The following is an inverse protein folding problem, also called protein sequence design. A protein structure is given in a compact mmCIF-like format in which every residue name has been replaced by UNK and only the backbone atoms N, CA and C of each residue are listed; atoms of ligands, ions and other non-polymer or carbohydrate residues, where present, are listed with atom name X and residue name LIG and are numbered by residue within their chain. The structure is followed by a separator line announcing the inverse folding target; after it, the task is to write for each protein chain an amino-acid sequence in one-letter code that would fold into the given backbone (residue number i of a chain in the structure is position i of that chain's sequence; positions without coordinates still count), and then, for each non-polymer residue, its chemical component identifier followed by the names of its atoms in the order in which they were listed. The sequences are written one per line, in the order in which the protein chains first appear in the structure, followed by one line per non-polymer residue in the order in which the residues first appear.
data_IF_702882018055
#
_entry.id   IF_702882018055
#
_cell.length_a   1.000
_cell.length_b   1.000
_cell.length_c   1.000
_cell.angle_alpha   90.00
_cell.angle_beta   90.00
_cell.angle_gamma   90.00
#
_symmetry.space_group_name_H-M   'P 1'
#
loop_
_entity.id
_entity.type
_entity.pdbx_description
1 polymer ?
#
# COMPACT_ATOMS: atom_id res chain seq x y z
N UNK A 1 1.04 24.47 28.42
CA UNK A 1 2.20 24.44 28.34
C UNK A 1 2.01 23.79 26.61
N UNK A 2 1.59 23.85 25.56
CA UNK A 2 1.76 23.20 24.25
C UNK A 2 2.63 23.00 24.25
N UNK A 3 2.54 21.13 24.17
CA UNK A 3 3.38 20.26 24.05
C UNK A 3 3.92 20.51 22.68
N UNK A 4 5.43 20.80 22.13
CA UNK A 4 6.17 20.78 20.93
C UNK A 4 5.91 19.51 20.12
N UNK A 5 5.07 19.59 19.94
CA UNK A 5 4.74 18.27 18.17
C UNK A 5 6.15 18.25 17.66
N UNK A 6 7.18 17.37 17.40
CA UNK A 6 8.26 17.20 16.79
C UNK A 6 7.73 16.68 15.80
N UNK A 7 7.28 17.90 14.62
CA UNK A 7 7.08 17.50 13.16
C UNK A 7 8.13 15.98 12.86
N UNK A 8 7.18 15.02 12.47
CA UNK A 8 7.84 13.85 11.96
C UNK A 8 8.86 13.82 10.32
N UNK A 9 9.80 13.41 10.78
CA UNK A 9 10.63 13.54 10.01
C UNK A 9 9.95 12.97 7.91
N UNK A 10 10.26 13.89 7.75
CA UNK A 10 9.45 13.75 5.77
C UNK A 10 10.05 12.06 5.53
N UNK A 11 11.60 12.24 5.48
CA UNK A 11 12.51 10.61 5.12
C UNK A 11 12.11 9.84 6.05
N UNK A 12 10.93 10.01 6.75
CA UNK A 12 10.34 8.68 7.68
C UNK A 12 8.99 7.95 6.83
N UNK A 13 8.63 9.35 7.27
CA UNK A 13 6.65 8.82 6.15
C UNK A 13 7.28 8.19 4.96
N UNK A 14 7.73 9.01 3.77
CA UNK A 14 8.81 7.86 2.80
C UNK A 14 8.67 7.04 2.90
N UNK A 15 9.66 6.53 3.95
CA UNK A 15 10.09 4.71 4.04
C UNK A 15 9.03 4.12 4.36
N UNK A 16 7.67 4.47 5.01
CA UNK A 16 6.94 4.20 6.00
C UNK A 16 5.72 4.00 4.32
N UNK A 17 5.99 4.87 3.17
CA UNK A 17 5.10 4.76 2.54
C UNK A 17 5.53 3.72 1.12
N UNK A 18 7.07 3.84 1.17
CA UNK A 18 7.28 2.77 -0.27
C UNK A 18 8.00 1.68 0.13
N UNK A 19 8.09 1.38 1.99
CA UNK A 19 8.04 0.17 2.18
C UNK A 19 7.12 -0.90 1.58
N UNK A 20 5.86 -1.34 2.24
CA UNK A 20 4.57 -1.45 1.64
C UNK A 20 4.74 -2.06 0.02
N UNK A 21 4.59 -0.15 -0.56
CA UNK A 21 4.69 -0.12 -1.69
C UNK A 21 5.87 -1.65 -2.71
N UNK A 22 7.05 -1.67 -2.26
CA UNK A 22 8.12 -2.65 -2.42
C UNK A 22 7.31 -3.77 -2.13
N UNK A 23 6.70 -4.06 -1.58
CA UNK A 23 5.84 -5.64 -1.63
C UNK A 23 4.54 -6.01 -2.58
N UNK A 24 4.21 -4.98 -2.83
CA UNK A 24 2.63 -4.54 -3.19
C UNK A 24 3.10 -4.75 -5.05
N UNK A 25 4.64 -4.24 -5.55
CA UNK A 25 5.30 -4.43 -6.60
C UNK A 25 5.84 -6.46 -7.24
N UNK A 26 6.62 -6.61 -5.91
CA UNK A 26 7.26 -8.22 -5.58
C UNK A 26 5.86 -9.15 -6.47
N UNK A 27 4.73 -8.93 -5.34
CA UNK A 27 3.63 -9.70 -5.34
C UNK A 27 2.49 -9.65 -6.41
N UNK A 28 2.57 -8.54 -7.01
CA UNK A 28 2.33 -7.93 -8.58
C UNK A 28 2.88 -9.02 -9.50
N UNK A 29 4.32 -8.75 -9.53
CA UNK A 29 5.31 -9.58 -10.63
C UNK A 29 5.02 -11.02 -10.28
N UNK A 30 5.13 -11.61 -9.24
CA UNK A 30 4.59 -12.52 -8.87
C UNK A 30 3.27 -13.61 -9.40
N UNK A 31 2.14 -12.50 -9.22
CA UNK A 31 0.99 -12.95 -9.51
C UNK A 31 0.97 -12.90 -11.25
N UNK A 32 1.60 -11.74 -11.42
CA UNK A 32 1.42 -11.58 -13.15
C UNK A 32 2.24 -13.12 -14.04
N UNK A 33 2.55 -13.37 -13.38
CA UNK A 33 3.50 -14.87 -14.12
C UNK A 33 2.13 -15.90 -14.97
N UNK A 34 1.13 -15.94 -13.74
CA UNK A 34 0.15 -16.30 -13.26
C UNK A 34 0.68 -18.62 -13.10
N UNK A 35 1.84 -18.51 -12.79
CA UNK A 35 2.35 -19.69 -12.90
C UNK A 35 2.62 -20.32 -10.95
N UNK A 36 2.99 -18.78 -10.24
CA UNK A 36 3.10 -18.96 -9.08
C UNK A 36 4.50 -18.93 -8.86
N UNK A 37 5.59 -19.54 -9.38
CA UNK A 37 6.79 -20.28 -9.50
C UNK A 37 8.10 -19.20 -9.84
N UNK A 38 8.46 -18.94 -8.28
CA UNK A 38 9.33 -17.47 -8.72
C UNK A 38 10.85 -17.32 -9.75
N UNK A 39 10.91 -18.77 -10.23
CA UNK A 39 12.21 -18.49 -11.46
C UNK A 39 11.65 -17.94 -12.78
N UNK A 40 10.17 -17.59 -12.80
CA UNK A 40 9.70 -17.22 -14.04
C UNK A 40 8.93 -15.77 -13.75
N UNK A 41 9.50 -15.08 -12.40
CA UNK A 41 9.64 -13.92 -12.29
C UNK A 41 10.13 -12.74 -12.54
N UNK A 42 10.02 -12.02 -13.67
CA UNK A 42 11.09 -10.97 -14.30
C UNK A 42 10.48 -9.34 -13.72
N UNK A 43 11.29 -8.68 -12.30
CA UNK A 43 10.81 -7.66 -12.21
C UNK A 43 11.12 -6.68 -13.32
N UNK A 44 12.26 -6.27 -13.71
CA UNK A 44 12.42 -5.93 -15.18
C UNK A 44 11.27 -5.67 -15.94
N UNK A 45 10.90 -6.73 -16.46
CA UNK A 45 9.95 -6.60 -17.63
C UNK A 45 8.32 -6.02 -16.62
N UNK A 46 7.78 -6.46 -15.60
CA UNK A 46 6.74 -6.34 -14.53
C UNK A 46 7.23 -4.92 -14.85
N UNK A 47 7.75 -3.99 -14.38
CA UNK A 47 8.00 -2.32 -14.05
C UNK A 47 8.08 -1.90 -15.44
N UNK A 48 8.54 -2.52 -16.49
CA UNK A 48 8.68 -1.76 -17.71
C UNK A 48 7.04 -1.86 -18.53
N UNK A 49 6.35 -2.59 -18.40
CA UNK A 49 4.91 -2.84 -18.64
C UNK A 49 3.90 -2.17 -17.72
N UNK A 50 4.27 -1.73 -16.69
CA UNK A 50 3.56 -0.94 -15.39
C UNK A 50 3.96 0.45 -15.21
N UNK A 51 4.55 0.85 -16.55
CA UNK A 51 5.63 2.04 -15.99
C UNK A 51 4.51 3.09 -15.78
N UNK A 52 3.27 3.29 -16.52
CA UNK A 52 2.92 4.60 -16.58
C UNK A 52 2.09 4.43 -15.34
N UNK A 53 1.82 3.39 -15.23
CA UNK A 53 0.63 2.93 -13.85
C UNK A 53 1.55 3.64 -12.22
N UNK A 54 3.05 3.23 -12.19
CA UNK A 54 4.41 3.33 -11.67
C UNK A 54 4.59 5.02 -11.58
N UNK A 55 4.37 5.64 -12.49
CA UNK A 55 4.84 6.88 -12.81
C UNK A 55 3.77 7.82 -12.11
N UNK A 56 2.48 7.54 -12.30
CA UNK A 56 1.41 8.05 -11.96
C UNK A 56 1.04 7.80 -10.24
N UNK A 57 1.24 7.07 -10.28
CA UNK A 57 1.10 6.06 -8.56
C UNK A 57 2.28 7.70 -7.31
N UNK A 58 3.62 7.48 -8.15
CA UNK A 58 4.36 8.13 -7.51
C UNK A 58 4.29 9.40 -7.67
N UNK A 59 3.64 10.10 -8.91
CA UNK A 59 3.45 11.64 -8.74
C UNK A 59 2.07 12.00 -7.72
N UNK A 60 1.17 10.76 -7.61
CA UNK A 60 0.27 11.03 -6.85
C UNK A 60 0.63 11.02 -5.03
N UNK A 61 1.47 10.05 -4.67
CA UNK A 61 2.28 10.26 -3.42
C UNK A 61 3.08 11.50 -3.60
N UNK A 62 3.48 11.63 -4.12
CA UNK A 62 4.33 13.42 -3.92
C UNK A 62 3.20 14.26 -3.95
N UNK A 63 2.47 14.24 -5.01
CA UNK A 63 1.33 15.81 -4.67
C UNK A 63 0.64 15.58 -3.02
N UNK A 64 0.13 14.59 -3.05
CA UNK A 64 -0.74 14.27 -1.41
C UNK A 64 0.04 14.43 0.11
N UNK A 65 1.46 13.92 -0.18
CA UNK A 65 2.17 13.81 1.05
C UNK A 65 3.13 15.28 0.80
N UNK A 66 2.90 15.87 -0.12
CA UNK A 66 4.26 17.23 -0.42
C UNK A 66 5.74 17.08 -0.23
N UNK A 67 6.10 15.97 -0.96
CA UNK A 67 7.41 15.18 -1.03
C UNK A 67 8.19 16.14 -1.92
N UNK A 68 9.65 16.43 -0.76
CA UNK A 68 10.48 16.79 -1.88
C UNK A 68 11.27 15.70 -2.78
N UNK A 69 12.54 16.14 -3.44
CA UNK A 69 12.73 15.22 -4.47
C UNK A 69 13.98 14.33 -3.81
N UNK A 70 14.07 14.42 -2.52
CA UNK A 70 15.29 13.93 -1.62
C UNK A 70 14.13 13.09 -0.69
N UNK A 71 13.15 12.94 -0.37
CA UNK A 71 12.22 12.05 0.00
C UNK A 71 11.65 11.29 -1.04
N UNK A 72 11.58 11.48 -2.39
CA UNK A 72 11.67 10.91 -3.53
C UNK A 72 12.15 9.84 -3.82
N UNK A 73 13.44 10.64 -3.31
CA UNK A 73 14.87 9.61 -3.91
C UNK A 73 14.83 8.14 -2.95
N UNK A 74 14.44 8.32 -1.92
CA UNK A 74 14.51 6.99 -1.24
C UNK A 74 13.73 6.01 -1.51
N UNK A 75 13.17 6.12 -2.68
CA UNK A 75 12.48 5.08 -3.35
C UNK A 75 13.49 3.80 -3.78
N UNK A 76 14.40 5.04 -4.80
CA UNK A 76 15.58 4.07 -5.14
C UNK A 76 16.58 3.61 -4.22
N UNK A 77 16.86 4.64 -3.24
CA UNK A 77 17.42 3.68 -2.23
C UNK A 77 17.19 2.48 -1.89
N UNK A 78 15.89 1.90 -1.43
CA UNK A 78 15.10 1.22 -1.46
C UNK A 78 15.55 -0.09 -2.05
N UNK A 79 15.25 0.16 -3.43
CA UNK A 79 16.02 -0.68 -4.53
C UNK A 79 15.10 -1.56 -5.24
N UNK A 80 13.92 -1.76 -5.03
CA UNK A 80 12.91 -2.35 -5.36
C UNK A 80 11.76 -2.27 -6.75
N UNK A 81 12.12 -1.08 -7.38
CA UNK A 81 11.58 -0.44 -8.34
C UNK A 81 12.46 -0.68 -9.38
N UNK A 82 13.57 -1.25 -9.71
CA UNK A 82 14.72 -1.78 -10.15
C UNK A 82 14.43 -3.43 -10.59
N UNK A 83 15.07 -4.18 -11.63
CA UNK A 83 15.15 -5.57 -11.89
C UNK A 83 15.38 -5.96 -10.84
N UNK A 84 15.56 -7.36 -10.11
CA UNK A 84 16.12 -8.37 -9.05
C UNK A 84 15.62 -9.16 -9.27
N UNK A 85 16.14 -10.25 -8.54
CA UNK A 85 15.27 -11.60 -8.02
C UNK A 85 14.43 -11.39 -7.22
N UNK A 86 13.09 -12.16 -7.11
CA UNK A 86 12.49 -11.90 -6.14
C UNK A 86 12.48 -13.46 -5.02
N UNK A 87 13.03 -13.45 -4.27
CA UNK A 87 12.95 -14.69 -2.91
C UNK A 87 11.96 -14.75 -2.12
N UNK A 88 11.34 -15.83 -1.99
CA UNK A 88 10.55 -16.91 -0.82
C UNK A 88 10.26 -16.01 0.28
N UNK A 89 11.54 -16.01 1.08
CA UNK A 89 11.96 -15.40 2.34
C UNK A 89 11.23 -13.42 2.29
N UNK A 90 11.32 -12.41 1.24
CA UNK A 90 10.95 -11.71 1.40
C UNK A 90 9.32 -12.07 1.04
N UNK A 91 8.57 -12.79 0.15
CA UNK A 91 6.83 -13.20 0.19
C UNK A 91 7.00 -13.55 1.62
N UNK A 92 7.65 -14.13 2.32
CA UNK A 92 6.54 -14.32 3.48
C UNK A 92 6.92 -13.56 4.68
N UNK A 93 7.93 -12.28 4.27
CA UNK A 93 7.96 -10.88 5.20
C UNK A 93 6.67 -10.32 4.95
N UNK A 94 6.61 -10.02 3.75
CA UNK A 94 5.47 -9.06 2.80
C UNK A 94 4.19 -9.77 3.57
N UNK A 95 4.11 -11.08 3.55
CA UNK A 95 2.78 -11.96 4.17
C UNK A 95 2.81 -11.73 5.63
N UNK A 96 3.57 -11.11 6.48
CA UNK A 96 3.38 -10.91 8.13
C UNK A 96 3.65 -12.50 8.42
N UNK A 97 4.29 -13.49 7.80
CA UNK A 97 5.01 -14.87 8.19
C UNK A 97 3.74 -16.04 8.42
N UNK A 98 2.84 -15.57 7.65
CA UNK A 98 1.80 -16.61 7.98
C UNK A 98 2.08 -17.61 7.38
N UNK A 99 2.68 -18.37 6.48
CA UNK A 99 3.22 -19.66 6.07
C UNK A 99 4.10 -20.41 7.70
N UNK A 100 4.86 -19.43 8.60
CA UNK A 100 5.28 -20.17 9.69
C UNK A 100 7.11 -19.85 9.05
N UNK A 101 7.97 -20.26 9.48
CA UNK A 101 9.14 -20.47 8.90
C UNK A 101 9.33 -22.16 9.02
N UNK A 102 9.87 -22.61 7.79
CA UNK A 102 9.66 -24.16 7.61
C UNK A 102 10.56 -24.40 7.73
N UNK A 103 10.92 -25.97 8.31
CA UNK A 103 12.32 -26.47 8.65
C UNK A 103 13.51 -26.86 7.14
N UNK A 104 12.80 -26.52 6.00
CA UNK A 104 13.75 -26.73 4.44
C UNK A 104 13.05 -25.27 4.03
N UNK A 105 13.70 -24.69 3.78
CA UNK A 105 13.64 -23.46 3.12
C UNK A 105 12.66 -23.21 1.80
N UNK A 106 13.02 -24.78 0.94
CA UNK A 106 12.54 -25.01 -0.36
C UNK A 106 11.39 -24.95 -0.71
N UNK A 107 10.73 -25.37 0.46
CA UNK A 107 9.12 -25.10 1.01
C UNK A 107 8.08 -24.11 0.77
N UNK A 108 9.00 -22.83 1.15
CA UNK A 108 8.82 -21.71 0.89
C UNK A 108 8.18 -21.16 -1.04
N UNK A 109 8.99 -22.28 -1.74
CA UNK A 109 8.85 -22.31 -2.58
C UNK A 109 8.07 -22.61 -4.00
N UNK A 110 7.03 -23.31 -3.12
CA UNK A 110 6.03 -24.51 -3.16
C UNK A 110 4.88 -23.08 -4.18
N UNK A 111 4.59 -23.67 -5.60
CA UNK A 111 3.71 -22.62 -6.30
C UNK A 111 2.50 -22.21 -5.24
N UNK A 112 2.10 -22.93 -4.31
CA UNK A 112 0.49 -23.43 -3.64
C UNK A 112 1.38 -22.18 -2.06
N UNK A 113 2.44 -22.68 -1.89
CA UNK A 113 3.26 -21.95 -0.49
C UNK A 113 2.97 -20.51 -1.14
N UNK A 114 3.72 -20.11 -2.38
CA UNK A 114 3.99 -18.60 -2.89
C UNK A 114 2.36 -18.15 -2.77
N UNK A 115 1.45 -18.72 -3.37
CA UNK A 115 0.47 -18.15 -3.84
C UNK A 115 -0.51 -17.59 -2.75
N UNK A 116 -0.23 -18.45 -1.57
CA UNK A 116 -1.06 -18.12 -0.02
C UNK A 116 -0.31 -16.72 0.46
N UNK A 117 1.08 -16.48 0.29
CA UNK A 117 2.27 -15.67 1.04
C UNK A 117 1.36 -14.63 -0.12
N UNK A 118 1.44 -14.95 -1.04
CA UNK A 118 1.39 -13.32 -2.07
C UNK A 118 -0.62 -12.95 -1.93
N UNK A 119 -1.15 -13.63 -1.60
CA UNK A 119 -2.84 -13.30 -1.22
C UNK A 119 -2.58 -12.64 -0.07
N UNK A 120 -2.12 -13.43 1.03
CA UNK A 120 -1.79 -12.50 2.01
C UNK A 120 -1.04 -11.25 2.01
N UNK A 121 0.00 -11.51 1.55
CA UNK A 121 0.82 -10.20 1.37
C UNK A 121 0.15 -8.76 0.66
N UNK A 122 -0.52 -9.07 -0.33
CA UNK A 122 -1.35 -8.13 -1.35
C UNK A 122 -1.86 -7.38 -0.19
N UNK A 123 -3.50 -7.91 0.65
CA UNK A 123 -3.87 -7.66 1.35
C UNK A 123 -2.92 -6.65 2.89
N UNK A 124 -2.42 -7.46 3.05
CA UNK A 124 -1.59 -6.73 4.10
C UNK A 124 -0.73 -5.51 3.95
N UNK A 125 -0.01 -5.90 2.66
CA UNK A 125 0.91 -4.13 2.39
C UNK A 125 0.21 -3.02 1.33
N UNK A 126 -1.25 -3.47 1.02
CA UNK A 126 -1.99 -2.76 0.74
C UNK A 126 -2.85 -2.30 2.15
N UNK A 127 -2.69 -2.86 2.55
CA UNK A 127 -3.73 -2.00 3.80
C UNK A 127 -2.39 -0.97 4.54
N UNK A 128 -1.19 -1.46 4.77
CA UNK A 128 -0.02 -1.20 5.37
C UNK A 128 0.03 0.71 4.63
N UNK A 129 0.20 0.11 3.09
CA UNK A 129 0.17 1.21 2.72
C UNK A 129 -0.85 2.42 2.76
N UNK A 130 -2.04 2.43 2.69
CA UNK A 130 -2.87 3.28 3.23
C UNK A 130 -2.81 3.87 3.68
N UNK A 131 -2.60 3.15 5.54
CA UNK A 131 -2.96 3.89 6.42
C UNK A 131 -0.71 4.91 6.67
N UNK A 132 -0.22 4.09 5.81
CA UNK A 132 1.02 5.34 5.48
C UNK A 132 0.69 6.29 5.15
N UNK A 133 -0.02 6.48 3.72
CA UNK A 133 -0.18 7.30 2.91
C UNK A 133 -1.33 8.37 3.67
N UNK A 134 -2.58 7.89 4.09
CA UNK A 134 -3.00 8.51 5.21
C UNK A 134 -2.62 9.56 6.26
N UNK A 135 -1.87 8.66 6.55
CA UNK A 135 -0.43 9.64 7.82
C UNK A 135 0.02 10.36 6.81
N UNK A 136 0.97 10.33 6.02
CA UNK A 136 1.99 11.37 5.02
C UNK A 136 1.32 12.51 4.77
N UNK A 137 -0.20 11.94 4.21
CA UNK A 137 -1.14 13.45 3.59
C UNK A 137 -1.25 14.49 5.13
N UNK A 138 -1.63 13.29 6.15
CA UNK A 138 -2.30 14.30 7.54
C UNK A 138 -1.18 15.47 7.51
N UNK A 139 0.32 14.91 7.62
CA UNK A 139 1.38 15.60 8.47
C UNK A 139 1.81 15.94 7.50
N UNK A 140 1.37 16.42 5.89
CA UNK A 140 1.73 17.44 4.83
C UNK A 140 0.42 18.31 4.93
N UNK A 141 -0.43 18.46 5.72
CA UNK A 141 -1.56 18.74 5.84
C UNK A 141 -2.43 19.69 4.94
N UNK A 142 -2.58 18.10 4.05
CA UNK A 142 -3.58 17.61 2.97
C UNK A 142 -4.79 17.23 3.72
N UNK A 143 -5.82 18.26 3.31
CA UNK A 143 -7.22 18.53 4.12
C UNK A 143 -7.92 17.24 3.19
N UNK A 144 -8.97 15.98 3.75
CA UNK A 144 -9.51 15.03 3.37
C UNK A 144 -10.25 15.44 2.29
N UNK A 145 -11.15 16.25 1.79
CA UNK A 145 -11.83 16.77 0.97
C UNK A 145 -11.04 17.10 -0.06
N UNK A 146 -9.49 17.63 -0.15
CA UNK A 146 -8.76 17.57 -1.47
C UNK A 146 -7.84 16.39 -1.63
N UNK A 147 -7.58 16.01 -0.41
CA UNK A 147 -6.57 14.56 -0.58
C UNK A 147 -7.18 13.29 -1.36
N UNK A 148 -8.55 13.12 -0.79
CA UNK A 148 -9.12 11.48 -0.47
C UNK A 148 -9.37 11.11 -2.02
N UNK A 149 -9.34 12.18 -2.69
CA UNK A 149 -9.88 11.43 -4.41
C UNK A 149 -8.55 10.80 -4.76
N UNK A 150 -7.07 11.66 -4.74
CA UNK A 150 -5.82 11.12 -5.00
C UNK A 150 -5.40 9.87 -4.35
N UNK A 151 -5.79 10.33 -3.11
CA UNK A 151 -5.64 8.79 -2.16
C UNK A 151 -6.29 7.48 -2.75
N UNK A 152 -8.01 7.72 -3.31
CA UNK A 152 -8.25 6.87 -3.74
C UNK A 152 -7.73 5.89 -5.00
N UNK A 153 -7.24 7.13 -6.13
CA UNK A 153 -6.61 6.82 -6.98
C UNK A 153 -5.31 6.26 -7.24
N UNK A 154 -4.51 6.58 -6.36
CA UNK A 154 -3.50 5.82 -5.81
C UNK A 154 -3.68 4.36 -5.08
N UNK A 155 -4.77 4.33 -4.44
CA UNK A 155 -5.20 3.11 -3.91
C UNK A 155 -5.44 2.28 -5.04
N UNK A 156 -5.96 2.49 -5.57
CA UNK A 156 -6.60 2.03 -7.28
C UNK A 156 -5.45 1.49 -8.11
N UNK A 157 -4.40 2.19 -7.92
CA UNK A 157 -3.20 1.83 -9.09
C UNK A 157 -2.62 0.82 -8.38
N UNK A 158 -2.60 0.88 -7.17
CA UNK A 158 -1.66 -0.10 -6.12
C UNK A 158 -2.22 -1.39 -6.04
N UNK A 159 -3.51 -1.71 -5.94
CA UNK A 159 -4.72 -2.74 -6.44
C UNK A 159 -4.26 -3.13 -7.40
N UNK A 160 -4.59 -2.52 -8.50
CA UNK A 160 -3.95 -3.10 -9.93
C UNK A 160 -2.93 -3.62 -9.81
N UNK A 161 -1.74 -3.13 -9.44
CA UNK A 161 -0.07 -3.43 -9.79
C UNK A 161 -0.21 -5.06 -8.61
N UNK A 162 -0.88 -4.97 -7.41
CA UNK A 162 -0.78 -6.03 -6.57
C UNK A 162 -1.23 -7.49 -7.45
N UNK A 163 -2.58 -6.99 -7.50
CA UNK A 163 -3.53 -8.01 -8.52
C UNK A 163 -4.49 -7.47 -9.18
N UNK A 164 -3.62 -7.35 -10.78
CA UNK A 164 -4.26 -7.22 -11.90
C UNK A 164 -5.70 -8.25 -12.19
N UNK A 165 -6.22 -9.03 -11.21
CA UNK A 165 -7.43 -9.86 -11.47
C UNK A 165 -8.51 -9.69 -10.91
N UNK A 166 -8.54 -8.50 -9.70
CA UNK A 166 -10.01 -7.97 -9.51
C UNK A 166 -10.31 -8.61 -8.34
N UNK A 167 -9.46 -9.18 -7.82
CA UNK A 167 -10.06 -10.20 -6.37
C UNK A 167 -9.92 -9.18 -5.69
N UNK A 168 -8.62 -8.52 -5.20
CA UNK A 168 -8.53 -7.26 -3.99
C UNK A 168 -9.02 -5.94 -5.02
N UNK A 169 -10.05 -5.31 -4.34
CA UNK A 169 -9.99 -4.21 -4.80
C UNK A 169 -10.11 -3.07 -3.80
N UNK A 170 -10.06 -1.75 -4.11
CA UNK A 170 -9.75 -0.61 -3.23
C UNK A 170 -10.81 -0.13 -2.17
N UNK A 171 -11.86 -0.62 -2.62
CA UNK A 171 -12.90 -1.00 -1.46
C UNK A 171 -12.73 -2.23 -0.48
N UNK A 172 -12.95 -3.25 -0.85
CA UNK A 172 -11.96 -4.34 0.12
C UNK A 172 -10.68 -3.60 1.03
N UNK A 173 -9.76 -3.41 0.41
CA UNK A 173 -8.63 -2.76 1.21
C UNK A 173 -9.16 -1.50 2.53
N UNK A 174 -10.25 -0.53 1.92
CA UNK A 174 -10.36 0.11 2.35
C UNK A 174 -11.03 -0.56 4.07
N UNK A 175 -12.09 -1.10 3.32
CA UNK A 175 -12.55 -2.13 4.88
C UNK A 175 -12.06 -2.52 5.82
N UNK A 176 -10.65 -2.88 5.05
CA UNK A 176 -9.78 -4.15 5.94
C UNK A 176 -9.58 -3.10 6.84
N UNK A 177 -8.66 -1.75 6.07
CA UNK A 177 -7.50 -0.56 6.81
C UNK A 177 -8.74 -0.36 7.90
N UNK A 178 -10.02 0.01 8.01
CA UNK A 178 -11.07 0.72 8.85
C UNK A 178 -11.08 -0.01 10.06
N UNK A 179 -10.93 -1.06 9.88
CA UNK A 179 -11.37 -2.48 11.06
C UNK A 179 -9.77 -2.70 11.61
N UNK A 180 -8.66 -2.58 10.67
CA UNK A 180 -7.28 -3.12 11.18
C UNK A 180 -6.41 -1.83 11.99
N UNK A 181 -7.01 -0.77 11.61
CA UNK A 181 -5.76 0.63 11.63
C UNK A 181 -6.96 1.32 12.69
N UNK A 182 -7.83 1.41 12.04
CA UNK A 182 -8.54 2.67 12.81
C UNK A 182 -8.56 3.10 14.49
N UNK A 183 -9.44 1.15 14.57
CA UNK A 183 -9.39 1.06 16.26
C UNK A 183 -8.37 1.73 17.20
N UNK A 184 -7.25 1.13 16.42
CA UNK A 184 -5.47 2.03 17.43
C UNK A 184 -5.66 2.94 17.55
N UNK A 185 -5.99 3.83 16.48
CA UNK A 185 -5.52 5.44 16.67
C UNK A 185 -6.96 6.07 17.09
N UNK A 186 -8.31 5.67 17.31
CA UNK A 186 -9.78 6.26 17.16
C UNK A 186 -10.30 5.86 19.01
N UNK A 187 -9.54 4.96 19.17
CA UNK A 187 -10.27 4.59 20.76
C UNK A 187 -9.92 5.44 21.97
N UNK A 188 -10.80 5.20 22.93
CA UNK A 188 -10.54 6.43 23.97
C UNK A 188 -9.12 6.71 24.31
N UNK A 189 -8.21 4.98 24.48
CA UNK A 189 -7.11 4.80 24.95
C UNK A 189 -6.23 5.13 24.38
N UNK A 190 -5.84 5.47 23.08
CA UNK A 190 -5.27 6.04 22.11
C UNK A 190 -4.47 7.02 22.12
N UNK A 191 -3.01 7.00 22.41
CA UNK A 191 -2.11 8.28 22.20
C UNK A 191 -2.09 9.14 21.56
N UNK A 192 -2.86 8.87 20.75
CA UNK A 192 -3.32 9.61 19.52
C UNK A 192 -3.49 11.40 19.72
N UNK A 193 -3.28 12.23 18.89
CA UNK A 193 -3.50 13.60 19.73
C UNK A 193 -4.94 13.61 18.79
N UNK A 194 -5.74 15.06 19.34
CA UNK A 194 -7.42 15.13 18.65
C UNK A 194 -7.27 15.08 17.40
N UNK A 195 -6.62 15.88 17.32
CA UNK A 195 -6.30 16.65 15.53
C UNK A 195 -5.83 15.32 15.02
N UNK A 196 -4.76 14.62 15.09
CA UNK A 196 -4.40 13.32 14.15
C UNK A 196 -5.92 12.43 14.23
N UNK A 197 -6.35 12.18 15.41
CA UNK A 197 -8.26 11.64 15.26
C UNK A 197 -9.06 11.81 14.81
N UNK A 198 -9.08 13.23 13.96
CA UNK A 198 -10.02 13.99 13.71
C UNK A 198 -9.53 13.68 12.00
N UNK A 199 -8.17 14.17 11.76
CA UNK A 199 -7.89 13.77 10.44
C UNK A 199 -8.14 12.32 9.97
N UNK A 200 -8.23 11.46 10.43
CA UNK A 200 -8.29 9.89 9.89
C UNK A 200 -10.02 10.09 10.11
N UNK A 201 -10.79 10.20 10.94
CA UNK A 201 -12.32 10.00 10.51
C UNK A 201 -12.47 11.54 9.66
N UNK A 202 -11.41 12.06 9.23
CA UNK A 202 -12.10 13.15 7.80
C UNK A 202 -11.76 12.20 6.73
N UNK A 203 -10.55 11.74 6.19
CA UNK A 203 -10.47 10.64 5.26
C UNK A 203 -11.16 9.35 5.50
N UNK A 204 -11.48 8.61 6.41
CA UNK A 204 -11.83 7.53 6.39
C UNK A 204 -13.83 8.28 5.76
N UNK A 205 -14.13 9.27 6.26
CA UNK A 205 -15.72 9.34 5.54
C UNK A 205 -15.55 9.89 4.30
N UNK A 206 -14.85 10.48 3.79
CA UNK A 206 -14.46 11.17 2.42
C UNK A 206 -14.41 10.06 1.12
N UNK A 207 -13.22 9.02 2.20
CA UNK A 207 -13.09 7.70 1.27
C UNK A 207 -14.45 6.84 1.33
N UNK A 208 -15.06 6.79 2.10
CA UNK A 208 -16.24 5.96 1.79
C UNK A 208 -17.05 6.42 1.32
N UNK A 209 -17.78 7.67 0.83
CA UNK A 209 -18.26 8.29 -0.13
C UNK A 209 -17.58 8.16 -1.45
N UNK A 210 -16.52 8.45 -2.02
CA UNK A 210 -16.20 8.07 -2.79
C UNK A 210 -15.96 6.73 -3.70
N UNK A 211 -16.07 5.42 -2.64
CA UNK A 211 -15.43 4.15 -2.89
C UNK A 211 -16.93 3.28 -2.71
N UNK A 212 -17.93 3.80 -2.11
CA UNK A 212 -19.27 3.08 -2.36
C UNK A 212 -19.49 3.25 -3.66
N UNK A 213 -19.35 5.18 -4.34
CA UNK A 213 -20.58 5.55 -5.26
C UNK A 213 -20.01 5.54 -6.69
N UNK A 214 -18.62 4.63 -6.29
CA UNK A 214 -17.79 3.65 -7.69
C UNK A 214 -18.25 2.85 -8.01
N UNK A 215 -19.25 1.96 -7.20
CA UNK A 215 -20.03 0.85 -7.38
C UNK A 215 -21.28 0.71 -8.06
N UNK A 216 -22.57 1.95 -8.18
CA UNK A 216 -23.35 2.34 -8.63
C UNK A 216 -23.00 2.77 -10.47
N UNK A 217 -22.57 2.04 -11.47
CA UNK A 217 -22.66 2.25 -12.63
C UNK A 217 -24.64 2.33 -12.77
N UNK A 218 -25.45 2.99 -12.86
CA UNK A 218 -26.75 2.67 -13.18
C UNK A 218 -26.92 1.97 -14.43
N UNK A 219 -28.16 0.67 -14.40
CA UNK A 219 -28.39 0.24 -15.47
C UNK A 219 -29.36 1.23 -16.42
N UNK A 220 -28.88 1.44 -17.63
CA UNK A 220 -29.48 2.69 -18.44
C UNK A 220 -30.97 2.25 -18.73
N UNK A 221 -31.95 2.60 -18.97
CA UNK A 221 -33.27 1.99 -19.42
C UNK A 221 -33.51 1.36 -20.61
#
# INVERSE_FOLDING_TARGET
MPGQVIPVPESRLAREIFGPLGGIVEIGAVQATGTWTLPDVSMGDFLVRRQNEVDRLLDGIRMVCGFSDASMAILDELGRFRDHEVLAPFLLLWSGGVEGVPERREELEEPRTVRRMCHMGADLQLTQFLQALINGALAAGTEARQGAGAVAEILGIAVDLADGTGRTTPTGIFRTWRVACLPSILRPESSAPESGRAGFRAYARELEEMLDTGGQEEPDP
#
